data_IF_270224393327
#
_entry.id   IF_270224393327
#
_cell.length_a   1.000
_cell.length_b   1.000
_cell.length_c   1.000
_cell.angle_alpha   90.00
_cell.angle_beta   90.00
_cell.angle_gamma   90.00
#
_symmetry.space_group_name_H-M   'P 1'
#
loop_
_entity.id
_entity.type
_entity.pdbx_description
1 polymer ?
#
# COMPACT_ATOMS: atom_id res chain seq x y z
N UNK A 1 -13.06 -0.28 -41.03
CA UNK A 1 -11.79 -0.34 -40.72
C UNK A 1 -11.72 1.21 -40.05
N UNK A 2 -11.68 0.79 -38.59
CA UNK A 2 -11.43 2.29 -37.88
C UNK A 2 -9.74 2.36 -37.44
N UNK A 3 -8.95 3.21 -37.78
CA UNK A 3 -7.18 3.43 -37.49
C UNK A 3 -7.45 3.39 -36.22
N UNK A 4 -7.06 2.60 -35.03
CA UNK A 4 -5.87 2.26 -33.75
C UNK A 4 -5.08 3.35 -34.02
N UNK A 5 -5.35 4.67 -33.75
CA UNK A 5 -4.21 5.40 -33.16
C UNK A 5 -3.70 4.88 -32.06
N UNK A 6 -2.24 4.56 -32.17
CA UNK A 6 -1.44 4.54 -31.65
C UNK A 6 -1.03 5.43 -30.19
N UNK A 7 -1.41 5.91 -29.60
CA UNK A 7 -0.66 6.88 -28.57
C UNK A 7 0.32 6.29 -27.89
N UNK A 8 0.99 6.23 -28.56
CA UNK A 8 2.51 6.44 -27.88
C UNK A 8 3.00 7.50 -27.54
N UNK A 9 2.41 8.11 -26.15
CA UNK A 9 3.19 9.33 -25.41
C UNK A 9 4.38 8.64 -25.17
N UNK A 10 4.80 9.63 -25.86
CA UNK A 10 6.61 9.88 -25.32
C UNK A 10 6.82 9.57 -23.56
N UNK A 11 7.14 8.31 -23.03
CA UNK A 11 7.19 7.52 -21.54
C UNK A 11 8.51 7.87 -21.45
N UNK A 12 8.45 9.16 -21.04
CA UNK A 12 9.61 9.82 -20.23
C UNK A 12 9.92 8.91 -19.15
N UNK A 13 11.19 8.08 -18.84
CA UNK A 13 11.18 7.56 -17.41
C UNK A 13 10.99 6.33 -17.35
N UNK A 14 11.00 5.11 -16.11
CA UNK A 14 10.51 3.89 -15.85
C UNK A 14 9.21 4.08 -16.18
N UNK A 15 8.62 2.71 -16.37
CA UNK A 15 7.09 2.49 -16.54
C UNK A 15 6.80 2.26 -15.01
N UNK A 16 7.61 2.17 -14.24
CA UNK A 16 7.17 1.39 -12.43
C UNK A 16 8.11 1.51 -11.73
N UNK A 17 8.18 2.34 -10.47
CA UNK A 17 9.19 2.12 -9.46
C UNK A 17 8.22 1.75 -8.26
N UNK A 18 9.56 0.61 -8.48
CA UNK A 18 9.20 -0.45 -7.34
C UNK A 18 10.02 -0.19 -5.88
N UNK A 19 9.04 0.50 -4.99
CA UNK A 19 9.91 0.93 -3.68
C UNK A 19 10.01 0.07 -2.73
N UNK A 20 10.93 -0.22 -2.50
CA UNK A 20 11.14 -1.46 -1.32
C UNK A 20 11.71 -0.91 0.50
N UNK A 21 10.67 -0.89 0.92
CA UNK A 21 11.43 -0.25 2.74
C UNK A 21 12.08 -1.95 2.89
N UNK A 22 12.66 -1.52 4.02
CA UNK A 22 13.56 -2.60 4.53
C UNK A 22 14.22 -1.68 6.24
N UNK A 23 13.74 -2.85 7.20
CA UNK A 23 15.01 -2.58 8.51
C UNK A 23 14.95 -3.81 9.28
N UNK A 24 16.10 -4.30 9.67
CA UNK A 24 16.63 -5.37 9.89
C UNK A 24 16.03 -6.60 9.78
N UNK A 25 16.05 -6.89 8.51
CA UNK A 25 15.36 -8.32 7.79
C UNK A 25 16.29 -9.01 7.70
N UNK A 26 16.11 -10.47 7.47
CA UNK A 26 16.80 -11.38 6.66
C UNK A 26 17.58 -10.82 5.35
N UNK A 27 18.59 -11.12 4.96
CA UNK A 27 18.88 -10.70 3.94
C UNK A 27 18.42 -11.54 2.77
N UNK A 28 18.47 -12.56 2.99
CA UNK A 28 17.52 -13.76 1.97
C UNK A 28 16.10 -12.96 1.57
N UNK A 29 14.97 -12.90 2.16
CA UNK A 29 13.80 -12.43 2.41
C UNK A 29 13.67 -10.80 1.32
N UNK A 30 14.92 -10.08 1.32
CA UNK A 30 15.26 -9.18 0.26
C UNK A 30 15.69 -9.55 -1.00
N UNK A 31 16.74 -10.29 -0.79
CA UNK A 31 17.10 -10.92 -1.95
C UNK A 31 15.76 -11.56 -2.92
N UNK A 32 14.67 -12.51 -2.29
CA UNK A 32 13.81 -12.72 -2.75
C UNK A 32 12.67 -12.13 -3.24
N UNK A 33 12.66 -10.56 -2.56
CA UNK A 33 11.70 -9.98 -3.26
C UNK A 33 12.30 -9.16 -4.36
N UNK A 34 13.74 -8.51 -4.42
CA UNK A 34 13.98 -8.45 -5.51
C UNK A 34 14.44 -9.08 -6.64
N UNK A 35 14.40 -10.24 -6.69
CA UNK A 35 14.27 -11.03 -7.58
C UNK A 35 13.28 -11.52 -8.28
N UNK A 36 12.26 -11.31 -7.70
CA UNK A 36 10.74 -11.35 -7.52
C UNK A 36 10.25 -10.00 -8.93
N UNK A 37 10.81 -8.94 -8.61
CA UNK A 37 11.16 -7.83 -9.53
C UNK A 37 11.59 -8.28 -10.42
N UNK A 38 12.76 -8.62 -10.83
CA UNK A 38 13.78 -8.80 -11.67
C UNK A 38 13.38 -9.72 -12.69
N UNK A 39 12.47 -10.91 -12.31
CA UNK A 39 12.02 -11.58 -12.87
C UNK A 39 10.62 -10.95 -14.17
N UNK A 40 10.33 -10.11 -13.67
CA UNK A 40 9.10 -9.54 -14.26
C UNK A 40 9.36 -8.96 -15.70
N UNK A 41 8.58 -9.27 -16.66
CA UNK A 41 8.62 -8.92 -18.30
C UNK A 41 9.24 -7.32 -18.56
N UNK A 42 9.78 -6.79 -17.71
CA UNK A 42 9.88 -5.18 -17.28
C UNK A 42 11.97 -5.00 -17.97
N UNK A 43 11.91 -4.55 -19.05
CA UNK A 43 13.23 -4.16 -19.47
C UNK A 43 13.93 -3.05 -18.39
N UNK A 44 15.49 -2.91 -18.32
CA UNK A 44 16.19 -2.35 -16.87
C UNK A 44 15.71 -0.63 -17.15
N UNK A 45 15.20 -0.37 -18.00
CA UNK A 45 14.68 0.87 -18.67
C UNK A 45 13.16 1.29 -18.61
N UNK A 46 11.96 0.37 -17.91
CA UNK A 46 11.19 0.15 -17.80
C UNK A 46 10.79 0.31 -16.34
N UNK A 47 12.00 -0.43 -15.41
CA UNK A 47 11.49 -0.84 -14.19
C UNK A 47 12.45 0.57 -13.41
N UNK A 48 12.29 0.47 -12.47
CA UNK A 48 13.43 1.32 -11.07
C UNK A 48 12.90 0.43 -10.02
N UNK A 49 14.64 -0.06 -9.23
CA UNK A 49 14.17 -0.46 -8.15
C UNK A 49 14.52 0.08 -6.60
N UNK A 50 13.52 1.18 -5.94
CA UNK A 50 14.71 1.64 -4.76
C UNK A 50 14.36 1.18 -3.97
N UNK A 51 15.76 1.04 -3.01
CA UNK A 51 15.57 0.18 -1.62
C UNK A 51 15.89 1.27 -0.81
N UNK A 52 14.50 1.45 0.29
CA UNK A 52 15.01 2.45 1.33
C UNK A 52 15.25 1.22 2.81
N UNK A 53 16.41 1.78 3.19
CA UNK A 53 16.97 1.02 4.39
C UNK A 53 16.53 2.14 5.85
N UNK A 54 15.85 1.90 6.16
CA UNK A 54 15.30 2.76 7.70
C UNK A 54 16.42 2.87 8.88
N UNK A 55 16.83 2.39 8.25
CA UNK A 55 18.68 2.74 9.64
C UNK A 55 18.63 1.13 10.09
N UNK A 56 18.89 -0.05 9.26
CA UNK A 56 19.45 -1.51 9.95
C UNK A 56 21.01 -1.28 10.75
N UNK A 57 20.87 -2.00 11.58
CA UNK A 57 21.60 -2.28 12.18
C UNK A 57 23.48 -2.82 11.68
N UNK A 58 22.87 -3.50 10.54
CA UNK A 58 23.73 -4.23 9.46
C UNK A 58 23.06 -3.87 8.54
N UNK A 59 23.54 -3.58 7.68
CA UNK A 59 23.98 -2.74 6.04
C UNK A 59 23.64 -3.75 5.24
N UNK A 60 22.82 -4.11 4.84
CA UNK A 60 22.02 -4.89 3.94
C UNK A 60 22.79 -4.91 2.51
N UNK A 61 23.86 -4.06 2.17
CA UNK A 61 24.76 -4.08 0.71
C UNK A 61 25.74 -4.81 1.22
N UNK A 62 26.48 -5.59 2.18
CA UNK A 62 27.75 -5.96 1.89
C UNK A 62 27.53 -7.21 1.85
N UNK A 63 26.12 -7.72 2.06
CA UNK A 63 25.86 -9.18 1.27
C UNK A 63 24.75 -9.01 -0.24
N UNK A 64 24.97 -7.82 -1.14
CA UNK A 64 24.18 -7.80 -2.15
C UNK A 64 24.75 -7.21 -3.20
N UNK A 65 25.99 -7.29 -3.31
CA UNK A 65 26.76 -6.90 -4.94
C UNK A 65 26.23 -7.61 -5.53
N UNK A 66 25.65 -7.94 -5.82
CA UNK A 66 24.91 -8.57 -7.29
C UNK A 66 23.98 -7.66 -7.71
N UNK A 67 23.09 -7.39 -6.65
CA UNK A 67 22.20 -6.25 -6.96
C UNK A 67 22.11 -4.73 -7.12
N UNK A 68 23.85 -3.93 -6.86
CA UNK A 68 24.14 -3.07 -6.64
C UNK A 68 23.76 -2.38 -8.55
N UNK A 69 23.80 -2.93 -9.69
CA UNK A 69 23.55 -2.59 -10.78
C UNK A 69 22.36 -2.32 -11.00
N UNK A 70 20.96 -2.96 -10.02
CA UNK A 70 19.79 -2.96 -10.46
C UNK A 70 19.32 -2.41 -9.23
N UNK A 71 19.63 -1.66 -8.34
CA UNK A 71 18.48 -1.03 -7.37
C UNK A 71 19.68 0.64 -7.11
N UNK A 72 18.34 0.98 -6.87
CA UNK A 72 19.09 2.79 -6.03
C UNK A 72 18.60 2.67 -4.44
N UNK A 73 19.27 2.53 -4.10
CA UNK A 73 20.26 2.25 -2.56
C UNK A 73 20.08 3.52 -1.91
N UNK A 74 18.81 4.01 -1.07
CA UNK A 74 18.78 4.61 0.01
C UNK A 74 18.78 4.02 1.61
N UNK A 75 19.60 4.98 2.42
CA UNK A 75 19.71 4.71 3.72
C UNK A 75 19.21 5.79 4.44
N UNK A 76 18.41 5.60 5.65
CA UNK A 76 17.84 6.77 6.45
C UNK A 76 18.16 6.45 7.77
N UNK A 77 18.91 7.30 8.99
CA UNK A 77 18.01 6.87 10.58
C UNK A 77 16.82 6.62 10.72
N UNK A 78 16.53 5.47 11.90
CA UNK A 78 15.41 4.62 11.53
C UNK A 78 14.31 6.30 11.84
N UNK A 79 13.39 6.41 11.31
CA UNK A 79 11.94 7.49 11.34
C UNK A 79 10.94 6.76 11.01
N UNK A 80 10.81 5.03 10.91
CA UNK A 80 9.36 4.52 10.88
C UNK A 80 9.21 4.08 9.11
N UNK A 81 8.42 3.41 8.75
CA UNK A 81 8.19 2.67 7.45
C UNK A 81 7.31 4.15 6.26
N UNK A 82 6.65 5.03 7.16
CA UNK A 82 5.66 5.92 6.79
C UNK A 82 6.87 7.10 5.43
N UNK A 83 8.04 7.53 6.49
CA UNK A 83 9.22 8.29 6.16
C UNK A 83 9.87 7.33 5.40
N UNK A 84 10.36 6.43 5.44
CA UNK A 84 11.32 5.24 4.88
C UNK A 84 10.52 5.48 3.23
N UNK A 85 8.75 4.94 2.79
CA UNK A 85 8.05 5.20 2.02
C UNK A 85 7.75 6.86 1.10
N UNK A 86 8.11 7.82 2.08
CA UNK A 86 7.99 9.22 1.16
C UNK A 86 9.31 9.11 0.69
N UNK A 87 10.37 9.02 1.71
CA UNK A 87 11.45 9.14 1.05
C UNK A 87 11.59 8.69 -0.62
N UNK A 88 11.15 7.28 -0.61
CA UNK A 88 10.99 6.73 -1.87
C UNK A 88 10.28 7.06 -2.92
N UNK A 89 8.82 7.84 -3.01
CA UNK A 89 8.22 8.35 -3.42
C UNK A 89 9.16 9.61 -3.87
N UNK A 90 9.59 10.32 -2.99
CA UNK A 90 10.23 11.92 -3.63
C UNK A 90 11.40 11.51 -4.62
N UNK A 91 11.93 10.23 -5.02
CA UNK A 91 13.29 10.18 -5.47
C UNK A 91 12.39 9.05 -6.72
N UNK A 92 11.24 8.11 -7.03
CA UNK A 92 10.64 7.52 -7.84
C UNK A 92 10.35 8.29 -8.72
N UNK A 93 11.07 8.17 -10.18
CA UNK A 93 10.76 8.57 -11.55
C UNK A 93 9.72 7.33 -12.39
N UNK A 94 9.57 6.70 -12.30
CA UNK A 94 8.62 5.99 -12.78
C UNK A 94 7.08 6.66 -13.09
N UNK A 95 6.65 6.26 -14.28
CA UNK A 95 5.44 7.00 -14.16
C UNK A 95 3.93 6.36 -13.04
N UNK A 96 4.57 4.68 -12.75
CA UNK A 96 3.49 4.32 -11.88
C UNK A 96 4.26 3.50 -10.77
N UNK A 97 3.56 3.86 -9.06
CA UNK A 97 5.14 3.31 -8.20
C UNK A 97 3.95 2.37 -7.48
N UNK A 98 4.89 1.44 -7.18
CA UNK A 98 4.46 0.23 -6.45
C UNK A 98 5.19 -0.05 -4.99
N UNK A 99 4.44 -0.04 -3.91
CA UNK A 99 5.45 -0.42 -2.86
C UNK A 99 5.35 -1.93 -2.65
N UNK A 100 6.77 -2.45 -2.02
CA UNK A 100 6.89 -3.91 -1.85
C UNK A 100 7.58 -3.70 -0.43
N UNK A 101 6.91 -4.23 0.46
CA UNK A 101 7.73 -4.92 1.65
C UNK A 101 8.81 -5.44 1.66
N UNK A 102 10.01 -5.69 2.27
CA UNK A 102 11.62 -6.38 1.85
C UNK A 102 11.24 -7.92 2.31
N UNK A 103 10.45 -7.96 3.71
CA UNK A 103 10.28 -10.01 3.19
C UNK A 103 8.82 -10.34 2.41
N UNK A 104 8.31 -9.73 1.51
CA UNK A 104 7.62 -10.00 0.58
C UNK A 104 7.84 -10.59 -0.47
N UNK A 105 7.24 -10.82 -2.12
CA UNK A 105 7.50 -10.86 -2.95
C UNK A 105 6.26 -11.23 -4.04
N UNK A 106 6.40 -10.41 -4.67
CA UNK A 106 5.42 -10.60 -6.32
C UNK A 106 5.07 -11.98 -7.09
N UNK A 107 4.05 -12.40 -7.40
CA UNK A 107 3.80 -14.04 -7.88
C UNK A 107 3.92 -13.29 -9.25
N UNK A 108 4.94 -13.65 -10.41
CA UNK A 108 4.95 -13.03 -11.64
C UNK A 108 3.86 -13.40 -12.78
N UNK A 109 3.69 -14.56 -12.79
CA UNK A 109 2.60 -14.51 -13.30
C UNK A 109 1.59 -14.21 -13.39
N UNK A 110 0.72 -13.94 -12.02
CA UNK A 110 -0.42 -12.70 -11.62
C UNK A 110 -0.26 -11.34 -11.68
N UNK A 111 0.94 -11.20 -11.57
CA UNK A 111 1.67 -9.68 -11.52
C UNK A 111 1.92 -9.12 -12.78
N UNK A 112 2.54 -10.38 -14.09
CA UNK A 112 2.23 -9.69 -15.24
C UNK A 112 0.69 -9.26 -16.04
N UNK A 113 -0.64 -9.81 -15.30
CA UNK A 113 -1.53 -9.23 -16.02
C UNK A 113 -1.69 -7.86 -15.27
N UNK A 114 -1.78 -8.01 -14.25
CA UNK A 114 -1.60 -6.02 -13.83
C UNK A 114 -0.42 -5.25 -14.44
N UNK A 115 0.61 -5.86 -15.11
CA UNK A 115 1.19 -4.79 -15.65
C UNK A 115 0.91 -4.85 -17.40
N UNK A 116 -0.07 -5.66 -17.51
CA UNK A 116 -0.55 -5.49 -19.22
C UNK A 116 -1.43 -4.58 -19.25
N UNK A 117 -2.10 -4.58 -17.75
CA UNK A 117 -2.81 -3.04 -17.74
C UNK A 117 -2.59 -1.96 -17.15
N UNK A 118 -1.50 -1.76 -16.76
CA UNK A 118 -0.36 -0.83 -16.73
C UNK A 118 -0.48 -0.57 -18.15
N UNK A 119 0.00 -0.94 -19.16
CA UNK A 119 1.16 -0.84 -20.16
C UNK A 119 -0.52 -0.22 -21.28
N UNK A 120 -1.29 -1.12 -21.24
CA UNK A 120 -2.24 -1.09 -22.32
C UNK A 120 -3.69 -0.24 -22.30
N UNK A 121 -3.97 0.20 -21.21
CA UNK A 121 -5.38 0.63 -20.52
C UNK A 121 -5.21 2.08 -19.47
N UNK A 122 -4.30 2.44 -19.52
CA UNK A 122 -3.74 3.73 -18.73
C UNK A 122 -4.87 3.84 -17.36
N UNK A 123 -4.66 2.78 -16.28
CA UNK A 123 -5.26 2.83 -15.24
C UNK A 123 -4.56 4.34 -13.90
N UNK A 124 -5.28 4.37 -13.78
CA UNK A 124 -5.03 5.39 -12.59
C UNK A 124 -4.92 4.15 -11.59
N UNK A 125 -5.08 3.55 -11.02
CA UNK A 125 -4.95 2.37 -9.71
C UNK A 125 -5.19 1.06 -10.88
N UNK A 126 -4.19 -0.35 -10.00
CA UNK A 126 -4.91 -1.61 -10.59
C UNK A 126 -5.11 -2.32 -8.88
N UNK A 127 -5.90 -2.93 -8.52
CA UNK A 127 -5.85 -3.25 -7.14
C UNK A 127 -5.78 -5.03 -7.27
N UNK A 128 -5.07 -5.67 -6.39
CA UNK A 128 -4.74 -7.09 -6.56
C UNK A 128 -4.73 -7.35 -5.12
N UNK A 129 -5.17 -9.19 -5.25
CA UNK A 129 -5.02 -9.60 -3.85
C UNK A 129 -3.51 -9.86 -3.28
N UNK A 130 -3.90 -10.67 -1.75
CA UNK A 130 -2.60 -10.98 -1.16
C UNK A 130 -2.57 -12.74 -1.32
N UNK A 131 -1.54 -13.21 -1.57
CA UNK A 131 -1.40 -14.86 -1.10
C UNK A 131 -0.80 -14.95 0.38
N UNK A 132 -0.92 -15.69 1.10
CA UNK A 132 0.12 -16.52 2.11
C UNK A 132 0.45 -18.08 2.27
N UNK A 133 -0.14 -18.53 1.01
CA UNK A 133 0.26 -19.82 0.49
C UNK A 133 1.17 -19.66 -0.79
N UNK A 134 1.56 -20.73 -1.70
CA UNK A 134 1.73 -20.51 -2.78
C UNK A 134 0.10 -20.81 -3.22
N UNK A 135 -0.14 -20.11 -4.16
CA UNK A 135 -1.17 -20.23 -5.03
C UNK A 135 -1.52 -21.08 -5.97
N UNK A 136 -2.19 -22.04 -6.23
CA UNK A 136 -2.22 -23.05 -7.04
C UNK A 136 -2.57 -23.33 -8.33
N UNK A 137 -3.49 -22.08 -8.57
CA UNK A 137 -4.06 -21.91 -9.37
C UNK A 137 -4.04 -21.27 -10.67
N UNK A 138 -3.57 -20.90 -11.43
CA UNK A 138 -3.69 -19.97 -12.62
C UNK A 138 -5.47 -19.47 -12.91
N UNK A 139 -5.87 -18.33 -12.16
CA UNK A 139 -7.28 -17.61 -12.54
C UNK A 139 -6.83 -17.47 -14.67
N UNK A 140 -8.02 -17.61 -14.77
CA UNK A 140 -8.66 -17.03 -16.23
C UNK A 140 -8.50 -15.53 -15.84
N UNK A 141 -7.70 -14.79 -16.78
CA UNK A 141 -7.43 -13.43 -16.74
C UNK A 141 -8.77 -12.98 -17.73
N UNK A 142 -9.49 -11.99 -16.98
CA UNK A 142 -10.83 -11.30 -17.82
C UNK A 142 -10.15 -9.94 -17.58
N UNK A 143 -10.34 -9.06 -18.29
CA UNK A 143 -10.53 -7.65 -17.83
C UNK A 143 -11.70 -7.08 -17.02
N UNK A 144 -11.23 -6.47 -15.96
CA UNK A 144 -12.50 -5.80 -15.51
C UNK A 144 -12.97 -4.63 -16.06
N UNK A 145 -14.00 -4.35 -16.13
CA UNK A 145 -14.21 -2.82 -16.30
C UNK A 145 -14.04 -1.99 -14.92
N UNK A 146 -13.21 -1.23 -15.44
CA UNK A 146 -12.34 0.26 -14.19
C UNK A 146 -13.93 0.84 -14.14
N UNK A 147 -13.76 1.25 -12.28
CA UNK A 147 -14.76 2.21 -12.02
C UNK A 147 -14.03 3.04 -10.88
N UNK A 148 -14.45 4.83 -10.89
CA UNK A 148 -13.79 5.32 -10.16
C UNK A 148 -13.42 4.85 -8.75
N UNK A 149 -12.93 6.01 -8.06
CA UNK A 149 -12.05 5.37 -6.18
C UNK A 149 -12.98 5.83 -5.78
N UNK A 150 -14.49 6.99 -5.92
CA UNK A 150 -15.56 7.17 -5.25
C UNK A 150 -16.85 5.63 -5.13
N UNK A 151 -16.56 5.08 -6.63
CA UNK A 151 -16.86 3.49 -6.54
C UNK A 151 -16.59 3.06 -6.15
N UNK A 152 -15.37 3.00 -6.28
CA UNK A 152 -14.71 1.76 -5.17
C UNK A 152 -15.11 1.53 -3.94
N UNK A 153 -14.55 2.97 -3.57
CA UNK A 153 -14.94 2.56 -1.31
C UNK A 153 -16.51 2.62 -1.49
N UNK A 154 -17.51 3.37 -2.29
CA UNK A 154 -18.69 3.10 -1.78
C UNK A 154 -19.40 1.39 -2.15
N UNK A 155 -18.63 0.56 -3.08
CA UNK A 155 -19.18 -0.81 -3.56
C UNK A 155 -17.99 -2.02 -2.45
N UNK A 156 -16.92 -1.70 -2.42
CA UNK A 156 -16.04 -2.85 -2.12
C UNK A 156 -15.49 -1.98 -0.59
N UNK A 157 -15.23 -3.15 0.00
CA UNK A 157 -14.14 -3.30 1.42
C UNK A 157 -12.74 -2.88 0.97
N UNK A 158 -11.94 -1.81 1.01
CA UNK A 158 -10.73 -1.05 0.88
C UNK A 158 -10.07 -1.90 1.93
N UNK A 159 -9.20 -2.94 1.21
CA UNK A 159 -7.93 -3.66 2.02
C UNK A 159 -7.01 -2.40 1.94
N UNK A 160 -6.56 -2.07 3.13
CA UNK A 160 -5.96 -0.85 3.32
C UNK A 160 -4.30 -1.06 3.75
N UNK A 161 -3.59 -1.85 2.84
CA UNK A 161 -2.26 -2.23 2.83
C UNK A 161 -2.34 -1.55 1.24
N UNK A 162 -1.19 -0.55 1.55
CA UNK A 162 -0.22 0.10 0.19
C UNK A 162 0.92 -0.87 -0.61
N UNK A 163 0.71 -1.92 -0.15
CA UNK A 163 1.22 -3.04 -1.05
C UNK A 163 0.68 -3.60 -2.00
N UNK A 164 -0.87 -3.80 -1.69
CA UNK A 164 -1.95 -4.37 -2.74
C UNK A 164 -2.38 -3.56 -3.90
N UNK A 165 -1.51 -2.89 -4.39
CA UNK A 165 -2.05 -1.84 -5.79
C UNK A 165 -0.60 -1.27 -6.22
N UNK A 166 -0.81 -1.55 -7.64
CA UNK A 166 0.04 -0.51 -8.34
C UNK A 166 -0.45 1.18 -8.91
N UNK A 167 -0.01 1.82 -8.60
CA UNK A 167 -0.73 3.29 -9.02
C UNK A 167 0.45 4.59 -9.52
N UNK A 168 -0.54 5.32 -10.70
CA UNK A 168 0.01 6.60 -10.94
C UNK A 168 0.62 7.19 -10.32
N UNK A 169 1.80 7.53 -10.81
CA UNK A 169 2.68 8.49 -9.70
C UNK A 169 1.34 9.69 -9.70
N UNK A 170 1.56 10.67 -11.07
CA UNK A 170 1.10 11.82 -10.80
C UNK A 170 -0.20 11.94 -10.28
N UNK A 171 -1.04 11.08 -9.56
CA UNK A 171 -2.46 10.97 -8.88
C UNK A 171 -2.13 11.60 -7.38
N UNK A 172 -0.98 11.27 -7.10
CA UNK A 172 -0.23 10.96 -5.60
C UNK A 172 -0.81 12.62 -4.93
N UNK A 173 0.42 13.90 -5.76
CA UNK A 173 0.36 14.87 -5.80
C UNK A 173 1.19 15.20 -4.63
N UNK A 174 0.45 16.46 -3.60
CA UNK A 174 0.73 16.34 -2.03
C UNK A 174 0.41 15.43 -1.16
N UNK A 175 -0.24 14.17 -1.01
CA UNK A 175 -0.27 13.30 -0.19
C UNK A 175 1.63 12.35 0.18
N UNK A 176 1.09 12.15 1.41
CA UNK A 176 1.91 11.68 2.12
C UNK A 176 1.75 10.76 3.09
N UNK A 177 2.23 10.01 3.66
CA UNK A 177 2.38 8.75 4.76
C UNK A 177 2.63 9.65 5.68
N UNK A 178 1.79 9.45 6.31
CA UNK A 178 1.81 10.61 8.00
C UNK A 178 3.29 10.20 9.10
N UNK A 179 4.29 10.78 9.21
CA UNK A 179 5.33 10.13 10.05
C UNK A 179 5.10 10.27 11.51
N UNK A 180 5.10 9.36 12.58
CA UNK A 180 5.11 8.96 13.30
C UNK A 180 3.99 7.74 13.83
N UNK A 181 3.21 7.42 12.84
CA UNK A 181 2.41 6.34 12.46
C UNK A 181 2.90 5.35 12.20
N UNK A 182 2.66 4.03 13.25
CA UNK A 182 3.07 3.30 13.57
C UNK A 182 2.18 1.98 12.90
N UNK A 183 1.24 2.27 13.40
CA UNK A 183 0.30 1.25 12.68
C UNK A 183 -1.33 1.80 12.19
N UNK A 184 -1.55 1.70 10.97
CA UNK A 184 -2.40 2.00 10.37
C UNK A 184 -2.57 3.71 9.52
N UNK A 185 -1.27 3.40 9.05
CA UNK A 185 -0.68 4.40 7.82
C UNK A 185 -1.28 4.53 6.68
N UNK A 186 -1.26 2.93 6.37
CA UNK A 186 -1.87 2.65 4.96
C UNK A 186 -3.54 2.84 5.23
N UNK A 187 -3.92 2.44 5.95
CA UNK A 187 -5.67 2.98 6.02
C UNK A 187 -5.64 4.72 6.15
N UNK A 188 -4.39 5.39 6.40
CA UNK A 188 -4.71 6.92 6.14
C UNK A 188 -4.66 7.66 4.81
N UNK A 189 -3.52 6.62 4.50
CA UNK A 189 -2.79 7.18 2.84
C UNK A 189 -4.31 6.57 1.74
N UNK A 190 -4.25 5.08 1.93
CA UNK A 190 -4.83 4.68 0.61
C UNK A 190 -6.03 5.04 0.21
N UNK A 191 -7.02 5.33 1.31
CA UNK A 191 -8.69 6.13 0.69
C UNK A 191 -8.47 7.26 0.29
N UNK A 192 -7.54 8.33 0.40
CA UNK A 192 -7.25 9.26 0.06
C UNK A 192 -6.30 9.28 -1.34
N UNK A 193 -5.79 8.47 -1.91
CA UNK A 193 -5.37 8.09 -3.13
C UNK A 193 -6.49 7.47 -4.02
N UNK A 194 -6.93 6.79 -3.52
CA UNK A 194 -8.14 6.22 -4.37
C UNK A 194 -9.32 7.20 -4.65
N UNK A 195 -9.66 8.43 -4.05
CA UNK A 195 -10.36 9.23 -4.27
C UNK A 195 -10.04 10.30 -5.46
N UNK A 196 -8.34 10.04 -5.55
CA UNK A 196 -8.34 10.79 -6.76
C UNK A 196 -8.12 10.05 -8.71
N UNK A 197 -8.36 8.85 -8.05
CA UNK A 197 -8.58 7.57 -9.07
C UNK A 197 -10.01 7.87 -9.78
N UNK A 198 -9.33 7.81 -10.95
CA UNK A 198 -11.06 8.36 -11.64
C UNK A 198 -11.22 6.53 -12.84
N UNK A 199 -10.01 5.55 -12.83
CA UNK A 199 -9.71 4.54 -13.43
C UNK A 199 -9.07 3.26 -12.56
N UNK A 200 -10.06 2.64 -11.48
CA UNK A 200 -9.73 1.41 -10.87
C UNK A 200 -9.84 0.30 -11.25
N UNK A 201 -8.93 -0.23 -11.73
CA UNK A 201 -8.97 -1.66 -12.64
C UNK A 201 -8.74 -2.77 -11.04
N UNK A 202 -10.04 -3.68 -10.74
CA UNK A 202 -10.08 -4.78 -9.46
C UNK A 202 -9.84 -5.89 -10.14
N UNK A 203 -8.62 -6.32 -10.01
CA UNK A 203 -7.70 -7.99 -10.02
C UNK A 203 -8.40 -8.27 -9.45
N UNK A 204 -8.74 -9.80 -9.64
CA UNK A 204 -8.88 -10.61 -8.76
C UNK A 204 -7.78 -11.71 -8.52
N UNK A 205 -7.06 -11.56 -9.02
CA UNK A 205 -5.69 -12.37 -8.92
C UNK A 205 -4.89 -12.20 -7.48
N UNK A 206 -4.36 -12.76 -6.95
CA UNK A 206 -3.17 -12.92 -6.01
C UNK A 206 -2.06 -12.68 -6.46
N UNK A 207 -1.48 -11.51 -6.96
CA UNK A 207 -0.35 -11.06 -7.32
C UNK A 207 0.66 -10.43 -6.77
N UNK A 208 0.63 -10.63 -4.93
CA UNK A 208 1.58 -10.57 -3.81
C UNK A 208 1.28 -11.30 -2.74
N UNK A 209 2.33 -12.08 -2.96
CA UNK A 209 2.81 -12.89 -1.90
C UNK A 209 2.89 -11.92 -0.21
N UNK A 210 1.96 -11.97 0.52
CA UNK A 210 2.43 -12.08 2.00
C UNK A 210 2.78 -12.69 2.93
N UNK A 211 3.97 -12.61 3.41
CA UNK A 211 4.72 -13.54 3.96
C UNK A 211 4.42 -13.65 5.99
N UNK A 212 4.23 -14.19 6.19
CA UNK A 212 3.61 -14.28 7.82
C UNK A 212 5.20 -14.93 8.73
N UNK A 213 5.20 -13.19 9.10
CA UNK A 213 6.95 -13.23 9.89
C UNK A 213 6.48 -13.30 11.28
N UNK A 214 6.46 -13.94 12.23
CA UNK A 214 6.54 -13.71 13.78
C UNK A 214 6.86 -12.62 13.92
N UNK A 215 8.42 -12.13 13.66
CA UNK A 215 8.95 -11.27 14.46
C UNK A 215 8.49 -9.84 13.99
N UNK A 216 7.13 -9.68 12.96
CA UNK A 216 6.51 -8.81 12.50
C UNK A 216 6.29 -7.82 13.29
N UNK A 217 6.56 -6.88 13.44
CA UNK A 217 5.46 -5.27 14.26
C UNK A 217 3.86 -5.45 14.53
N UNK A 218 3.22 -6.64 13.34
CA UNK A 218 1.50 -6.27 13.59
C UNK A 218 1.32 -7.76 14.33
N UNK A 219 2.69 -8.65 14.89
CA UNK A 219 1.90 -9.61 15.33
C UNK A 219 2.73 -9.33 17.30
N UNK A 220 3.05 -8.66 17.53
CA UNK A 220 4.04 -8.14 18.81
C UNK A 220 2.22 -7.99 19.98
N UNK A 221 2.25 -8.39 20.76
CA UNK A 221 1.12 -8.49 21.40
C UNK A 221 1.60 -8.29 23.20
N UNK A 222 2.42 -7.32 23.21
CA UNK A 222 2.71 -6.30 24.30
C UNK A 222 1.65 -5.22 24.65
N UNK A 223 1.43 -5.35 26.07
CA UNK A 223 0.50 -3.75 26.32
C UNK A 223 0.66 -2.89 26.10
N UNK A 224 1.56 -2.28 25.66
CA UNK A 224 2.26 -1.21 25.45
C UNK A 224 2.24 -0.84 23.80
N UNK A 225 2.25 -1.75 22.80
CA UNK A 225 2.06 -2.02 21.65
C UNK A 225 0.88 -1.71 21.24
N UNK A 226 0.01 -2.45 21.90
CA UNK A 226 -1.62 -2.84 21.75
C UNK A 226 -2.11 -1.28 21.58
N UNK A 227 -1.79 -0.23 22.96
CA UNK A 227 -2.07 0.48 23.13
C UNK A 227 -1.57 1.18 21.95
N UNK A 228 -0.44 2.29 21.83
CA UNK A 228 0.21 2.20 20.70
C UNK A 228 -0.96 1.88 19.12
N UNK A 229 -1.04 0.89 18.79
CA UNK A 229 -1.64 0.57 17.90
C UNK A 229 -3.19 1.04 17.71
N UNK A 230 -4.08 1.00 19.01
CA UNK A 230 -5.12 1.62 19.23
C UNK A 230 -5.44 2.81 19.25
N UNK A 231 -4.20 3.91 19.60
CA UNK A 231 -4.10 5.13 19.76
C UNK A 231 -3.77 5.62 17.83
N UNK A 232 -2.91 4.70 17.63
CA UNK A 232 -2.62 5.34 16.06
C UNK A 232 -4.03 5.01 14.92
N UNK A 233 -4.92 4.06 15.80
CA UNK A 233 -5.86 3.82 14.85
C UNK A 233 -6.78 5.11 14.92
N UNK A 234 -7.19 5.48 16.22
CA UNK A 234 -7.85 6.51 16.39
C UNK A 234 -7.66 7.65 15.21
N UNK A 235 -6.34 8.13 15.94
CA UNK A 235 -5.93 8.91 15.03
C UNK A 235 -5.81 9.41 13.93
N UNK A 236 -5.47 8.27 12.89
CA UNK A 236 -6.29 7.81 11.81
C UNK A 236 -7.21 8.26 11.03
N UNK A 237 -8.24 7.79 12.00
CA UNK A 237 -10.03 7.82 12.20
C UNK A 237 -9.71 9.52 11.84
N UNK A 238 -9.72 10.06 13.01
CA UNK A 238 -10.06 11.30 12.85
C UNK A 238 -9.30 12.36 11.79
N UNK A 239 -8.09 11.83 11.68
CA UNK A 239 -7.21 12.41 10.54
C UNK A 239 -7.74 12.41 9.21
N UNK A 240 -8.54 11.46 8.69
CA UNK A 240 -9.70 10.81 7.79
C UNK A 240 -11.07 11.82 7.76
N UNK A 241 -11.03 11.68 9.06
CA UNK A 241 -12.67 12.61 9.18
C UNK A 241 -12.41 14.35 8.79
N UNK A 242 -11.15 15.13 9.59
CA UNK A 242 -10.71 16.56 9.33
C UNK A 242 -10.57 16.33 7.80
N UNK A 243 -10.76 15.69 7.39
CA UNK A 243 -10.38 15.65 5.33
C UNK A 243 -12.04 15.84 4.93
N UNK A 244 -13.25 15.41 5.07
CA UNK A 244 -14.06 15.39 5.27
C UNK A 244 -14.66 16.80 4.77
N UNK A 245 -14.37 18.19 5.52
CA UNK A 245 -14.93 19.48 4.40
C UNK A 245 -14.20 20.20 3.64
N UNK A 246 -13.10 19.32 3.25
CA UNK A 246 -12.00 19.80 1.87
C UNK A 246 -12.12 18.83 0.68
N UNK A 247 -12.72 17.84 0.43
CA UNK A 247 -13.31 17.13 -0.34
C UNK A 247 -14.60 17.04 -1.34
N UNK A 248 -15.16 17.18 -2.33
CA UNK A 248 -16.21 17.38 -2.98
C UNK A 248 -17.25 16.95 -2.49
N UNK A 249 -18.38 17.21 -2.49
CA UNK A 249 -19.91 16.68 -1.82
C UNK A 249 -20.15 14.99 -2.15
N UNK A 250 -19.52 14.43 -3.61
CA UNK A 250 -19.70 13.26 -4.06
C UNK A 250 -18.96 11.95 -3.35
N UNK A 251 -17.67 12.66 -2.68
CA UNK A 251 -16.84 11.80 -2.69
C UNK A 251 -16.96 11.59 -0.93
N UNK A 252 -17.69 12.51 -0.23
CA UNK A 252 -17.54 12.76 1.34
C UNK A 252 -18.49 11.06 1.90
N UNK A 253 -19.35 10.44 0.98
CA UNK A 253 -20.02 9.59 1.44
C UNK A 253 -19.29 8.51 1.37
N UNK A 254 -18.09 8.13 0.70
CA UNK A 254 -17.41 7.37 0.14
C UNK A 254 -16.26 7.27 1.43
N UNK A 255 -15.41 8.14 1.34
CA UNK A 255 -14.93 8.28 2.61
C UNK A 255 -15.90 8.16 3.80
N UNK A 256 -16.93 8.61 4.45
CA UNK A 256 -17.23 8.48 5.40
C UNK A 256 -17.55 6.76 5.78
N UNK A 257 -18.32 6.18 4.77
CA UNK A 257 -18.16 4.54 4.90
C UNK A 257 -17.06 4.12 5.20
N UNK A 258 -15.76 4.38 4.70
CA UNK A 258 -14.20 4.09 5.13
C UNK A 258 -14.19 4.54 6.68
N UNK A 259 -14.61 5.46 7.23
CA UNK A 259 -14.31 6.06 7.98
C UNK A 259 -15.34 5.27 8.91
N UNK A 260 -16.83 4.93 9.21
CA UNK A 260 -17.16 4.20 9.99
C UNK A 260 -16.71 2.71 9.16
N UNK A 261 -16.23 2.06 8.86
CA UNK A 261 -15.95 0.88 8.77
C UNK A 261 -14.16 0.50 9.60
N UNK A 262 -13.50 1.80 9.89
CA UNK A 262 -12.69 1.65 10.72
C UNK A 262 -12.99 2.24 12.25
N UNK A 263 -13.91 2.70 12.31
CA UNK A 263 -14.21 2.98 13.72
C UNK A 263 -15.12 1.88 14.18
N UNK A 264 -15.93 0.52 13.30
CA UNK A 264 -16.73 -0.46 14.20
C UNK A 264 -15.18 -1.33 13.94
N UNK A 265 -13.60 -1.34 13.63
CA UNK A 265 -12.83 -2.14 13.71
C UNK A 265 -12.09 -1.84 15.09
N UNK A 266 -11.74 -0.47 14.94
CA UNK A 266 -11.45 -0.23 16.12
C UNK A 266 -12.33 -0.16 17.67
N UNK A 267 -13.32 -0.02 17.38
CA UNK A 267 -14.43 -0.14 18.46
C UNK A 267 -14.21 -1.88 18.69
N UNK A 268 -14.15 -3.10 17.89
CA UNK A 268 -13.98 -4.10 17.98
C UNK A 268 -12.92 -4.77 18.76
N UNK A 269 -11.90 -3.97 18.40
CA UNK A 269 -10.47 -4.15 18.75
C UNK A 269 -10.46 -3.85 20.24
N UNK A 270 -11.22 -2.78 20.48
CA UNK A 270 -11.22 -2.20 22.07
C UNK A 270 -11.81 -3.77 23.02
N UNK A 271 -13.39 -3.98 22.78
CA UNK A 271 -13.59 -4.94 23.15
C UNK A 271 -12.98 -6.34 23.31
N UNK A 272 -12.70 -6.55 22.39
CA UNK A 272 -11.59 -8.05 22.27
C UNK A 272 -10.63 -7.77 23.49
N UNK A 273 -9.64 -6.53 23.07
CA UNK A 273 -8.45 -6.42 23.84
C UNK A 273 -8.91 -6.10 25.49
N UNK A 274 -9.66 -5.57 25.76
CA UNK A 274 -10.19 -4.84 27.14
C UNK A 274 -11.39 -5.54 27.85
N UNK A 275 -11.77 -6.87 27.35
CA UNK A 275 -12.96 -7.36 27.88
C UNK A 275 -13.51 -7.29 29.16
N UNK A 276 -14.03 -5.64 28.65
CA UNK A 276 -14.45 -4.71 29.89
C UNK A 276 -15.59 -3.77 29.43
N UNK A 277 -17.14 -3.99 30.54
CA UNK A 277 -18.01 -3.12 30.06
C UNK A 277 -17.78 -2.00 30.03
N UNK A 278 -16.87 -1.44 31.40
CA UNK A 278 -16.29 -0.11 31.81
C UNK A 278 -15.43 0.21 30.36
N UNK A 279 -14.76 -0.57 29.84
CA UNK A 279 -14.07 0.13 28.99
C UNK A 279 -14.51 0.44 27.57
N UNK A 280 -15.57 -0.26 27.39
CA UNK A 280 -16.40 -0.64 26.24
C UNK A 280 -17.08 1.24 26.35
N UNK A 281 -17.48 0.99 27.43
CA UNK A 281 -18.32 2.66 27.58
C UNK A 281 -17.57 3.61 27.36
N UNK A 282 -16.81 3.32 28.02
CA UNK A 282 -15.16 4.57 28.14
C UNK A 282 -15.00 5.02 26.34
N UNK A 283 -14.78 3.73 25.97
CA UNK A 283 -14.70 3.79 24.24
C UNK A 283 -15.60 4.47 23.28
N UNK A 284 -16.65 3.97 23.60
CA UNK A 284 -18.29 4.98 22.90
C UNK A 284 -18.44 6.51 23.25
N UNK A 285 -17.76 6.74 24.22
CA UNK A 285 -18.34 8.01 25.23
C UNK A 285 -17.11 8.72 24.50
N UNK A 286 -16.03 8.32 24.23
CA UNK A 286 -14.68 8.90 22.97
C UNK A 286 -15.26 9.04 22.28
N UNK A 287 -15.95 8.16 21.31
CA UNK A 287 -15.96 8.16 19.77
C UNK A 287 -17.24 9.46 20.25
N UNK A 288 -17.96 9.33 20.71
CA UNK A 288 -19.17 10.46 20.58
C UNK A 288 -18.56 11.73 20.89
N UNK A 289 -17.53 12.35 21.52
CA UNK A 289 -16.93 13.22 21.87
C UNK A 289 -16.33 13.83 20.60
N UNK A 290 -16.17 12.95 19.41
CA UNK A 290 -15.34 12.96 18.20
C UNK A 290 -16.30 13.15 17.19
N UNK A 291 -17.95 12.78 17.47
CA UNK A 291 -18.95 12.78 16.18
C UNK A 291 -18.62 11.33 15.76
N UNK A 292 -18.25 10.68 15.94
CA UNK A 292 -18.22 9.16 15.37
C UNK A 292 -18.84 8.50 15.64
N UNK A 293 -19.82 8.13 16.50
CA UNK A 293 -20.85 7.53 16.95
C UNK A 293 -21.94 8.55 17.66
#
# INVERSE_FOLDING_TARGET
MQTQQSYTQDIQGPLVSFIITTYNLPIQYLKECIDSILQLSLNAKEREIILVDDGSDICPLDEMAEYLQHIIYLRQPNQGVSVARNYGIQIAKGNFIQFVDGDDYLIQTAYEHCLDIVRYHQPDIVTFNFANSKAKEEVPYELPTPISGTEYLNKHNLHGSACSYIFRHNIIGSLQFTPGIVYGEDEEFTPQLFLRAERIFKMDTAAYFYRENPDSVSHQIDKEMVNLRMNNNLQVILKLQSKLDAIPVGERQALNRRIAQLTMDYLYNNIRMKHSLIALNSTIAELRQHGLY
#
